data_IF_325879970716
#
_entry.id   IF_325879970716
#
_cell.length_a   1.000
_cell.length_b   1.000
_cell.length_c   1.000
_cell.angle_alpha   90.00
_cell.angle_beta   90.00
_cell.angle_gamma   90.00
#
_symmetry.space_group_name_H-M   'P 1'
#
loop_
_entity.id
_entity.type
_entity.pdbx_description
1 polymer ?
#
# COMPACT_ATOMS: atom_id res chain seq x y z
N UNK A 1 38.15 -15.74 16.92
CA UNK A 1 37.28 -16.12 17.00
C UNK A 1 36.76 -16.52 15.33
N UNK A 2 37.07 -15.32 14.47
CA UNK A 2 36.73 -15.62 13.16
C UNK A 2 37.80 -16.80 12.08
N UNK A 3 38.63 -16.32 12.90
CA UNK A 3 39.83 -17.45 12.40
C UNK A 3 40.18 -18.74 12.92
N UNK A 4 39.04 -18.86 14.23
CA UNK A 4 39.19 -20.18 15.11
C UNK A 4 38.24 -21.01 14.22
N UNK A 5 37.06 -20.67 13.62
CA UNK A 5 36.28 -21.26 12.86
C UNK A 5 36.48 -21.45 11.59
N UNK A 6 37.33 -20.79 10.85
CA UNK A 6 38.29 -20.85 9.84
C UNK A 6 39.33 -22.06 10.04
N UNK A 7 39.90 -22.06 11.49
CA UNK A 7 40.99 -23.20 11.44
C UNK A 7 40.28 -24.62 11.50
N UNK A 8 38.91 -24.64 12.38
CA UNK A 8 38.02 -25.88 12.53
C UNK A 8 37.91 -26.14 10.95
N UNK A 9 37.87 -25.54 9.87
CA UNK A 9 37.25 -25.52 8.41
C UNK A 9 38.39 -26.70 7.54
N UNK A 10 39.29 -26.24 7.83
CA UNK A 10 40.83 -26.95 7.91
C UNK A 10 41.37 -28.18 8.15
N UNK A 11 40.92 -29.19 7.24
CA UNK A 11 41.34 -30.38 7.72
C UNK A 11 42.68 -31.08 8.09
N UNK A 12 43.63 -31.30 8.99
CA UNK A 12 44.70 -31.94 8.96
C UNK A 12 45.15 -32.53 8.07
N UNK A 13 45.71 -32.18 6.39
CA UNK A 13 45.97 -33.03 5.59
C UNK A 13 47.42 -33.29 5.57
N UNK A 14 47.83 -34.66 6.50
CA UNK A 14 48.70 -34.61 7.59
C UNK A 14 49.05 -35.81 8.22
N UNK A 15 47.45 -36.71 8.24
CA UNK A 15 48.18 -38.05 8.91
C UNK A 15 48.14 -39.71 8.23
N UNK A 16 48.90 -38.66 7.11
CA UNK A 16 49.21 -40.09 6.24
C UNK A 16 50.88 -40.07 6.34
N UNK A 17 51.47 -39.86 7.81
CA UNK A 17 52.69 -39.92 8.02
C UNK A 17 53.15 -41.41 8.29
N UNK A 18 54.39 -42.13 7.36
CA UNK A 18 54.54 -42.44 7.47
C UNK A 18 54.99 -43.96 8.72
N UNK A 19 54.60 -44.93 8.87
CA UNK A 19 54.84 -45.32 10.07
C UNK A 19 55.97 -45.43 10.94
N UNK A 20 56.58 -44.71 11.73
CA UNK A 20 58.52 -45.30 12.58
C UNK A 20 57.16 -46.52 13.18
N UNK A 21 57.84 -47.58 13.50
CA UNK A 21 57.84 -48.38 13.85
C UNK A 21 57.22 -48.55 15.40
N UNK A 22 56.11 -48.24 15.60
CA UNK A 22 55.24 -48.44 16.89
C UNK A 22 54.22 -49.79 16.73
N UNK A 23 53.73 -50.31 18.00
CA UNK A 23 52.33 -50.99 17.80
C UNK A 23 51.46 -50.07 17.91
N UNK A 24 50.36 -50.37 16.23
CA UNK A 24 49.15 -49.42 15.64
C UNK A 24 47.96 -49.48 17.11
N UNK A 25 48.17 -47.78 17.84
CA UNK A 25 46.87 -47.76 18.60
C UNK A 25 45.62 -47.46 17.52
N UNK A 26 44.48 -48.32 18.07
CA UNK A 26 43.05 -48.37 17.48
C UNK A 26 42.94 -47.00 16.55
N UNK A 27 42.45 -47.15 15.43
CA UNK A 27 41.99 -46.37 14.43
C UNK A 27 40.62 -45.49 15.27
N UNK A 28 40.66 -44.58 15.41
CA UNK A 28 39.75 -43.50 16.52
C UNK A 28 38.66 -43.30 15.38
N UNK A 29 37.69 -44.14 15.71
CA UNK A 29 36.66 -44.13 14.56
C UNK A 29 36.03 -42.73 14.06
N UNK A 30 36.65 -42.24 12.79
CA UNK A 30 35.35 -40.95 12.41
C UNK A 30 34.56 -40.34 12.40
N UNK A 31 33.67 -40.90 13.20
CA UNK A 31 32.55 -40.30 14.06
C UNK A 31 32.44 -39.68 14.79
N UNK A 32 33.98 -40.20 15.80
CA UNK A 32 34.35 -39.48 17.66
C UNK A 32 34.99 -38.56 16.86
N UNK A 33 35.40 -37.52 15.64
CA UNK A 33 36.04 -36.83 15.31
C UNK A 33 35.16 -35.28 15.21
N UNK A 34 34.14 -36.07 13.84
CA UNK A 34 33.16 -34.99 13.81
C UNK A 34 32.01 -34.41 14.95
N UNK A 35 32.11 -35.25 15.57
CA UNK A 35 31.33 -35.11 17.04
C UNK A 35 31.86 -34.35 17.73
N UNK A 36 33.33 -34.10 18.41
CA UNK A 36 34.45 -33.18 18.62
C UNK A 36 34.25 -31.75 18.06
N UNK A 37 34.18 -31.98 16.77
CA UNK A 37 34.15 -30.47 15.63
C UNK A 37 33.13 -29.90 15.61
N UNK A 38 32.03 -30.17 15.95
CA UNK A 38 30.46 -29.54 15.75
C UNK A 38 30.28 -29.03 17.66
N UNK A 39 30.62 -29.70 18.31
CA UNK A 39 30.67 -29.29 19.55
C UNK A 39 31.56 -28.12 19.80
N UNK A 40 32.96 -28.47 19.73
CA UNK A 40 33.85 -27.41 19.44
C UNK A 40 33.57 -25.85 18.61
N UNK A 41 32.57 -25.95 17.56
CA UNK A 41 32.22 -24.82 16.74
C UNK A 41 30.36 -24.33 17.33
N UNK A 42 30.08 -25.15 17.95
CA UNK A 42 28.92 -24.94 18.81
C UNK A 42 29.39 -23.75 19.68
N UNK A 43 30.33 -24.41 20.92
CA UNK A 43 30.70 -23.52 21.43
C UNK A 43 31.61 -21.84 21.09
N UNK A 44 31.91 -22.19 20.54
CA UNK A 44 32.77 -20.75 19.51
C UNK A 44 31.22 -20.18 19.12
N UNK A 45 30.53 -20.42 18.48
CA UNK A 45 29.37 -19.42 18.01
C UNK A 45 28.63 -19.16 19.12
N UNK A 46 28.55 -19.84 20.17
CA UNK A 46 27.96 -19.38 21.40
C UNK A 46 29.37 -18.36 22.63
N UNK A 47 30.19 -18.22 22.48
CA UNK A 47 31.21 -17.27 22.34
C UNK A 47 31.06 -15.98 21.71
N UNK A 48 30.44 -16.34 20.61
CA UNK A 48 30.66 -15.19 19.33
C UNK A 48 29.28 -14.53 19.73
N UNK A 49 28.68 -15.06 19.96
CA UNK A 49 26.89 -14.63 19.94
C UNK A 49 26.69 -13.65 21.57
N UNK A 50 27.41 -14.30 22.31
CA UNK A 50 27.77 -13.93 23.90
C UNK A 50 28.67 -11.81 23.13
N UNK A 51 29.64 -11.96 22.43
CA UNK A 51 30.44 -10.82 22.47
C UNK A 51 29.67 -9.77 21.21
N UNK A 52 29.10 -10.33 20.63
CA UNK A 52 28.11 -9.23 19.77
C UNK A 52 27.04 -9.26 20.35
N UNK A 53 26.62 -9.12 21.41
CA UNK A 53 25.51 -8.90 22.37
C UNK A 53 25.77 -7.44 23.12
N UNK A 54 27.31 -7.37 23.39
CA UNK A 54 27.91 -5.65 23.61
C UNK A 54 28.60 -5.08 22.64
N UNK A 55 29.24 -5.87 21.23
CA UNK A 55 29.92 -5.23 19.99
C UNK A 55 28.69 -5.35 18.79
N UNK A 56 27.62 -5.00 18.76
CA UNK A 56 26.84 -5.43 17.82
C UNK A 56 27.77 -4.87 16.16
N UNK A 57 28.16 -3.42 16.11
CA UNK A 57 28.56 -2.84 15.35
C UNK A 57 29.37 -3.17 14.55
N UNK A 58 30.77 -3.50 15.17
CA UNK A 58 31.66 -3.97 15.00
C UNK A 58 31.54 -5.15 14.48
N UNK A 59 31.04 -6.21 15.58
CA UNK A 59 30.66 -7.73 14.43
C UNK A 59 29.42 -7.56 13.06
N UNK A 60 28.79 -6.56 13.22
CA UNK A 60 28.24 -6.48 11.99
C UNK A 60 28.80 -5.95 10.50
N UNK A 61 29.82 -5.04 10.62
CA UNK A 61 30.77 -4.43 9.98
C UNK A 61 31.78 -5.55 9.75
N UNK A 62 32.15 -6.55 10.19
CA UNK A 62 33.19 -7.78 10.26
C UNK A 62 32.28 -8.69 9.27
N UNK A 63 30.78 -8.90 9.64
CA UNK A 63 30.28 -9.41 8.98
C UNK A 63 30.13 -9.09 7.47
N UNK A 64 30.15 -7.59 7.30
CA UNK A 64 29.72 -7.15 5.82
C UNK A 64 31.02 -7.31 5.27
N UNK A 65 32.09 -7.08 6.01
CA UNK A 65 33.40 -7.09 5.24
C UNK A 65 33.52 -8.52 4.43
N UNK A 66 33.09 -9.70 5.69
CA UNK A 66 33.13 -11.11 5.11
C UNK A 66 32.54 -11.22 3.83
N UNK A 67 31.14 -10.82 3.62
CA UNK A 67 30.05 -11.01 2.77
C UNK A 67 31.05 -10.38 1.64
N UNK A 68 31.12 -8.90 1.43
CA UNK A 68 31.98 -8.20 0.49
C UNK A 68 33.38 -9.12 -0.04
N UNK A 69 34.43 -9.80 0.96
CA UNK A 69 35.46 -10.73 0.59
C UNK A 69 34.77 -11.61 -0.17
N UNK A 70 34.03 -12.73 0.36
CA UNK A 70 33.42 -14.35 -0.33
C UNK A 70 32.75 -13.61 -1.75
N UNK A 71 32.00 -12.90 -2.01
CA UNK A 71 31.48 -12.50 -3.15
C UNK A 71 32.65 -12.17 -4.24
N UNK A 72 33.46 -11.37 -3.82
CA UNK A 72 34.78 -10.88 -4.55
C UNK A 72 35.54 -12.48 -4.58
N UNK A 73 35.84 -13.17 -3.66
CA UNK A 73 35.88 -14.85 -3.78
C UNK A 73 35.55 -15.48 -4.75
N UNK A 74 33.88 -15.77 -4.89
CA UNK A 74 33.32 -16.43 -5.78
C UNK A 74 33.22 -16.02 -6.90
N UNK A 75 33.61 -14.45 -7.42
CA UNK A 75 33.36 -14.13 -8.89
C UNK A 75 34.94 -14.79 -9.14
N UNK A 76 36.00 -14.49 -8.85
CA UNK A 76 37.56 -14.65 -8.91
C UNK A 76 37.64 -16.24 -9.28
N UNK A 77 36.96 -17.21 -8.36
CA UNK A 77 37.47 -18.57 -8.33
C UNK A 77 36.43 -19.18 -9.29
N UNK A 78 35.85 -18.86 -10.92
CA UNK A 78 35.01 -18.66 -11.82
C UNK A 78 33.85 -19.96 -11.22
N UNK A 79 33.00 -19.05 -10.13
CA UNK A 79 32.15 -19.48 -9.59
C UNK A 79 31.38 -21.52 -9.14
N UNK A 80 33.09 -22.43 -9.43
CA UNK A 80 33.07 -23.39 -9.39
C UNK A 80 32.48 -23.80 -7.51
N UNK A 81 32.43 -23.26 -7.05
CA UNK A 81 32.19 -23.64 -5.45
C UNK A 81 32.37 -22.72 -4.14
N UNK A 82 32.21 -22.25 -3.34
CA UNK A 82 32.47 -21.99 -2.02
C UNK A 82 33.65 -22.60 -1.46
N UNK A 83 34.36 -22.20 -0.63
CA UNK A 83 35.51 -22.75 0.45
C UNK A 83 34.35 -23.08 1.86
N UNK A 84 34.66 -24.47 2.28
CA UNK A 84 34.00 -24.76 3.79
C UNK A 84 34.55 -23.48 4.71
N UNK A 85 35.38 -23.15 5.20
CA UNK A 85 35.42 -22.11 6.04
C UNK A 85 34.31 -21.04 5.37
N UNK A 86 34.00 -20.26 4.02
CA UNK A 86 33.06 -19.42 4.28
C UNK A 86 31.53 -20.02 3.97
N UNK A 87 31.28 -21.23 4.23
CA UNK A 87 30.12 -21.97 4.05
C UNK A 87 29.73 -22.07 5.71
N UNK A 88 30.80 -22.26 6.62
CA UNK A 88 30.90 -22.31 7.93
C UNK A 88 30.64 -20.93 8.35
N UNK A 89 30.88 -19.61 8.01
CA UNK A 89 30.94 -18.65 8.05
C UNK A 89 29.82 -17.78 7.67
N UNK A 90 29.06 -18.22 6.67
CA UNK A 90 28.04 -18.23 6.08
C UNK A 90 26.50 -18.94 7.00
N UNK A 91 26.92 -19.85 7.78
CA UNK A 91 26.32 -20.58 8.95
C UNK A 91 25.83 -20.09 10.07
N UNK A 92 27.26 -19.00 10.62
CA UNK A 92 27.44 -18.39 11.12
C UNK A 92 26.36 -17.19 11.79
N UNK A 93 26.64 -16.72 10.57
CA UNK A 93 25.76 -15.32 9.97
C UNK A 93 24.39 -15.12 10.40
N UNK A 94 23.62 -16.61 9.67
CA UNK A 94 22.50 -17.37 9.75
C UNK A 94 22.03 -17.26 11.35
N UNK A 95 22.66 -17.91 12.10
CA UNK A 95 22.39 -17.60 13.29
C UNK A 95 22.84 -16.54 14.28
N UNK A 96 23.67 -15.70 14.22
CA UNK A 96 23.60 -15.23 15.13
C UNK A 96 23.01 -13.68 15.15
N UNK A 97 22.02 -13.39 13.11
CA UNK A 97 21.33 -12.35 13.28
C UNK A 97 20.13 -12.74 12.72
N UNK A 98 19.05 -12.23 13.49
CA UNK A 98 17.84 -12.77 13.34
C UNK A 98 17.33 -12.33 11.71
N UNK A 99 16.28 -13.47 11.11
CA UNK A 99 15.70 -13.24 9.88
C UNK A 99 14.54 -12.96 9.73
N UNK A 100 14.27 -12.00 10.72
CA UNK A 100 12.49 -12.27 10.49
C UNK A 100 12.38 -10.67 10.07
N UNK A 101 13.47 -9.82 10.06
CA UNK A 101 13.39 -8.29 10.15
C UNK A 101 13.24 -8.07 8.11
N UNK A 102 12.31 -7.05 8.04
CA UNK A 102 11.61 -6.36 6.65
C UNK A 102 13.23 -5.96 6.20
N UNK A 103 14.04 -5.47 6.25
CA UNK A 103 15.37 -5.26 5.95
C UNK A 103 16.29 -5.37 7.21
N UNK A 104 17.60 -5.97 7.32
CA UNK A 104 18.58 -5.94 8.35
C UNK A 104 19.98 -5.68 7.44
N UNK A 105 20.78 -5.02 8.09
CA UNK A 105 22.08 -4.53 7.44
C UNK A 105 23.19 -5.61 7.21
N UNK A 106 22.95 -6.77 7.89
CA UNK A 106 23.84 -8.29 7.34
C UNK A 106 22.96 -8.76 6.60
N UNK A 107 22.15 -9.05 7.34
CA UNK A 107 20.52 -10.18 7.05
C UNK A 107 19.95 -10.27 5.15
N UNK A 108 20.20 -8.64 5.08
CA UNK A 108 19.84 -8.40 3.59
C UNK A 108 21.05 -8.81 2.73
N UNK A 109 21.56 -8.54 2.99
CA UNK A 109 22.80 -8.51 1.90
C UNK A 109 23.01 -9.95 2.08
N UNK A 110 23.77 -10.59 3.13
CA UNK A 110 23.42 -12.06 3.37
C UNK A 110 22.51 -13.04 2.12
N UNK A 111 21.26 -13.10 2.66
CA UNK A 111 19.81 -13.07 1.71
C UNK A 111 20.48 -13.30 0.01
N UNK A 112 20.80 -11.93 -0.10
CA UNK A 112 21.06 -11.73 -1.49
C UNK A 112 22.21 -12.12 -2.34
N UNK A 113 23.40 -12.52 -1.61
CA UNK A 113 24.58 -13.22 -1.39
C UNK A 113 24.34 -14.56 -1.75
N UNK A 114 23.40 -15.46 -0.88
CA UNK A 114 23.21 -16.79 -0.80
C UNK A 114 22.19 -16.83 -2.46
N UNK A 115 21.20 -16.67 -2.92
CA UNK A 115 20.84 -16.38 -3.75
C UNK A 115 21.20 -16.20 -5.22
N UNK A 116 22.30 -15.18 -5.05
CA UNK A 116 23.03 -14.46 -6.20
C UNK A 116 24.00 -16.18 -6.43
N UNK A 117 24.62 -16.83 -5.46
CA UNK A 117 25.54 -17.53 -5.40
C UNK A 117 24.52 -18.64 -6.21
N UNK A 118 23.15 -18.70 -5.48
CA UNK A 118 22.64 -20.57 -5.94
C UNK A 118 22.45 -20.35 -7.70
N UNK A 119 22.27 -19.16 -8.00
CA UNK A 119 21.84 -18.75 -9.77
C UNK A 119 23.21 -18.99 -10.57
N UNK A 120 24.59 -18.29 -10.00
CA UNK A 120 25.51 -18.78 -10.83
C UNK A 120 26.40 -19.40 -10.63
N UNK A 121 26.73 -20.19 -9.62
CA UNK A 121 27.15 -21.44 -9.26
C UNK A 121 27.44 -22.20 -11.20
N UNK A 122 28.55 -22.92 -11.13
CA UNK A 122 28.52 -24.05 -12.11
C UNK A 122 28.89 -25.24 -11.01
N UNK A 123 28.18 -26.56 -11.71
CA UNK A 123 27.84 -27.22 -10.83
C UNK A 123 28.77 -28.65 -12.09
N UNK A 124 30.54 -28.52 -12.10
CA UNK A 124 31.01 -29.38 -12.83
C UNK A 124 31.25 -30.60 -11.93
N UNK A 125 31.41 -30.48 -11.01
CA UNK A 125 32.45 -31.60 -9.54
C UNK A 125 31.08 -31.63 -8.46
N UNK A 126 31.41 -32.72 -7.83
CA UNK A 126 30.56 -32.80 -6.76
C UNK A 126 30.95 -32.07 -5.55
N UNK A 127 32.06 -31.58 -5.25
CA UNK A 127 32.58 -30.66 -4.14
C UNK A 127 31.73 -29.55 -4.32
N UNK A 128 31.46 -28.83 -5.90
CA UNK A 128 30.89 -27.63 -6.29
C UNK A 128 29.27 -28.07 -6.02
N UNK A 129 28.75 -29.16 -6.14
CA UNK A 129 26.98 -29.69 -5.58
C UNK A 129 26.97 -29.81 -4.06
N UNK A 130 28.12 -30.38 -3.58
CA UNK A 130 28.25 -30.36 -2.14
C UNK A 130 28.08 -28.92 -1.61
N UNK A 131 28.89 -27.94 -1.92
CA UNK A 131 28.63 -26.62 -1.45
C UNK A 131 27.71 -26.24 -2.03
N UNK A 132 26.88 -26.33 -2.50
CA UNK A 132 25.03 -26.07 -3.47
C UNK A 132 24.53 -26.62 -2.40
N UNK A 133 24.25 -27.71 -2.32
CA UNK A 133 23.74 -28.62 -1.05
C UNK A 133 23.78 -27.30 0.06
N UNK A 134 24.41 -27.44 0.77
CA UNK A 134 25.00 -26.57 1.82
C UNK A 134 24.89 -25.30 1.84
N UNK A 135 24.77 -24.45 0.71
CA UNK A 135 24.28 -22.97 0.54
C UNK A 135 22.93 -23.22 0.73
N UNK A 136 22.08 -23.91 -0.14
CA UNK A 136 20.60 -24.08 -0.27
C UNK A 136 19.83 -24.60 0.82
N UNK A 137 20.95 -25.00 1.91
CA UNK A 137 20.41 -25.64 3.11
C UNK A 137 20.15 -24.57 4.39
N UNK A 138 21.51 -23.83 3.58
CA UNK A 138 21.71 -22.22 4.66
C UNK A 138 20.13 -20.99 4.53
N UNK A 139 20.54 -21.01 3.40
CA UNK A 139 19.12 -20.25 2.92
C UNK A 139 17.80 -21.00 3.17
N UNK A 140 17.59 -21.86 2.96
CA UNK A 140 15.97 -22.78 3.48
C UNK A 140 16.19 -22.58 5.33
N UNK A 141 17.35 -22.53 5.97
CA UNK A 141 17.29 -22.58 7.30
C UNK A 141 17.00 -21.10 7.70
N UNK A 142 17.44 -19.73 7.00
CA UNK A 142 17.19 -18.35 6.86
C UNK A 142 15.41 -18.09 6.74
N UNK A 143 14.96 -18.84 5.68
CA UNK A 143 13.38 -18.71 5.16
C UNK A 143 12.61 -18.73 6.56
N UNK A 144 13.03 -20.22 7.03
CA UNK A 144 12.53 -20.86 7.94
C UNK A 144 12.53 -20.12 9.21
N UNK A 145 13.63 -19.46 9.28
CA UNK A 145 13.52 -18.56 10.83
C UNK A 145 13.26 -17.35 10.65
N UNK A 146 13.21 -16.82 9.13
CA UNK A 146 12.39 -15.77 8.66
C UNK A 146 11.35 -16.15 8.45
N UNK A 147 9.90 -16.12 9.30
CA UNK A 147 8.49 -16.50 8.53
C UNK A 147 8.15 -16.78 7.22
N UNK A 148 9.08 -17.52 6.68
CA UNK A 148 8.78 -18.23 5.37
C UNK A 148 8.44 -17.34 4.56
N UNK A 149 9.39 -16.41 4.12
CA UNK A 149 8.90 -15.90 2.82
C UNK A 149 9.73 -16.56 1.86
N UNK A 150 8.43 -15.79 0.73
CA UNK A 150 8.69 -16.95 -0.33
C UNK A 150 10.72 -16.39 -1.18
N UNK A 151 11.37 -17.63 -1.33
CA UNK A 151 12.40 -17.25 -2.62
C UNK A 151 12.52 -18.42 -3.42
N UNK A 152 12.30 -17.74 -4.70
CA UNK A 152 12.61 -18.70 -5.77
C UNK A 152 13.46 -19.52 -5.88
N UNK A 153 15.08 -18.85 -5.57
CA UNK A 153 16.09 -19.71 -6.15
C UNK A 153 16.44 -20.96 -5.01
N UNK A 154 15.64 -20.83 -3.69
CA UNK A 154 15.98 -21.96 -2.79
C UNK A 154 15.07 -22.88 -3.23
N UNK A 155 14.03 -23.07 -4.02
CA UNK A 155 12.88 -23.95 -4.90
C UNK A 155 13.66 -24.05 -6.10
N UNK A 156 14.36 -23.25 -7.28
CA UNK A 156 14.58 -23.71 -8.29
C UNK A 156 15.96 -24.74 -7.46
N UNK A 157 17.17 -24.22 -6.77
CA UNK A 157 18.30 -25.15 -6.60
C UNK A 157 17.85 -26.13 -6.08
N UNK A 158 16.83 -26.75 -5.45
CA UNK A 158 16.46 -28.28 -5.06
C UNK A 158 15.91 -28.67 -6.09
N UNK A 159 15.81 -28.41 -7.06
CA UNK A 159 14.80 -28.64 -8.11
C UNK A 159 16.24 -28.91 -9.28
N UNK A 160 17.34 -27.96 -9.23
CA UNK A 160 18.63 -28.41 -10.12
C UNK A 160 19.31 -29.33 -9.36
N UNK A 161 19.30 -29.88 -8.03
CA UNK A 161 19.53 -31.12 -7.38
C UNK A 161 19.44 -32.03 -7.93
N UNK A 162 17.93 -32.39 -7.53
CA UNK A 162 17.43 -33.18 -7.94
C UNK A 162 17.44 -33.67 -9.82
N UNK A 163 17.45 -32.44 -10.19
CA UNK A 163 17.77 -32.47 -12.24
C UNK A 163 19.62 -33.62 -12.53
N UNK A 164 20.33 -33.21 -11.14
CA UNK A 164 21.71 -33.62 -11.70
C UNK A 164 21.96 -35.16 -11.54
N UNK A 165 21.00 -35.88 -11.01
CA UNK A 165 20.59 -37.45 -11.57
C UNK A 165 20.65 -37.80 -13.29
N UNK A 166 20.38 -36.43 -13.83
CA UNK A 166 20.20 -36.97 -14.91
C UNK A 166 20.92 -36.07 -16.26
N UNK A 167 21.43 -36.68 -17.44
CA UNK A 167 22.42 -35.73 -17.92
C UNK A 167 21.91 -34.26 -18.89
N UNK A 168 23.04 -33.33 -18.75
CA UNK A 168 22.22 -31.96 -19.29
C UNK A 168 21.25 -32.36 -20.79
N UNK A 169 21.51 -33.00 -21.59
CA UNK A 169 21.04 -33.36 -22.84
C UNK A 169 19.89 -34.06 -22.90
N UNK A 170 19.45 -34.32 -21.61
CA UNK A 170 18.47 -35.29 -21.40
C UNK A 170 16.71 -34.04 -21.34
N UNK A 171 17.65 -32.99 -20.49
CA UNK A 171 16.83 -31.86 -19.55
C UNK A 171 16.89 -30.72 -20.96
N UNK A 172 17.85 -30.37 -21.43
CA UNK A 172 18.04 -29.42 -22.95
C UNK A 172 18.38 -30.52 -24.14
N UNK A 173 17.35 -30.81 -24.73
CA UNK A 173 17.61 -31.87 -25.89
C UNK A 173 18.06 -31.43 -27.30
N UNK A 174 17.59 -30.10 -27.41
CA UNK A 174 18.73 -28.94 -28.71
C UNK A 174 18.56 -27.97 -27.96
N UNK A 175 19.58 -26.73 -28.14
CA UNK A 175 19.98 -25.67 -27.57
C UNK A 175 18.71 -24.94 -27.98
N UNK A 176 17.89 -24.84 -29.05
CA UNK A 176 17.05 -24.11 -29.37
C UNK A 176 15.96 -24.80 -29.24
N UNK A 177 15.04 -25.64 -28.48
CA UNK A 177 13.72 -26.05 -28.45
C UNK A 177 13.48 -25.58 -26.95
N UNK A 178 13.93 -25.06 -26.18
CA UNK A 178 14.38 -24.23 -24.91
C UNK A 178 13.71 -25.89 -23.87
N UNK A 179 13.62 -25.48 -22.51
CA UNK A 179 13.97 -26.46 -21.39
C UNK A 179 12.94 -26.92 -21.42
N UNK A 180 13.01 -28.82 -21.24
CA UNK A 180 11.89 -29.17 -21.07
C UNK A 180 11.20 -29.17 -19.38
N UNK A 181 12.29 -28.82 -18.43
CA UNK A 181 11.35 -28.62 -16.89
C UNK A 181 11.37 -26.88 -16.98
N UNK A 182 10.56 -27.07 -16.35
CA UNK A 182 9.64 -25.53 -15.97
C UNK A 182 10.51 -24.74 -15.07
N UNK A 183 12.07 -24.89 -14.98
CA UNK A 183 12.46 -24.15 -14.00
C UNK A 183 13.60 -23.66 -14.87
N UNK A 184 14.97 -22.99 -13.95
CA UNK A 184 15.86 -22.10 -14.23
C UNK A 184 16.72 -23.68 -14.53
N UNK A 185 17.51 -24.04 -15.02
CA UNK A 185 18.47 -24.88 -14.80
C UNK A 185 20.03 -23.88 -14.92
N UNK A 186 20.57 -24.19 -13.85
CA UNK A 186 22.24 -23.63 -13.41
C UNK A 186 22.58 -24.17 -14.60
N UNK A 187 24.51 -23.61 -15.19
CA UNK A 187 25.26 -24.00 -15.87
C UNK A 187 25.96 -25.14 -14.77
N UNK A 188 26.18 -26.05 -15.44
CA UNK A 188 26.52 -27.40 -15.22
C UNK A 188 27.12 -28.10 -16.75
N UNK A 189 27.85 -29.38 -15.97
CA UNK A 189 28.35 -29.99 -17.08
C UNK A 189 27.78 -30.91 -17.49
N UNK A 190 27.76 -31.52 -19.31
CA UNK A 190 27.05 -32.49 -19.61
C UNK A 190 26.46 -33.86 -19.01
N UNK A 191 26.79 -34.64 -18.03
CA UNK A 191 26.86 -35.66 -17.58
C UNK A 191 25.91 -35.34 -16.29
N UNK A 192 25.92 -36.67 -16.06
CA UNK A 192 24.88 -36.86 -14.80
C UNK A 192 25.94 -37.19 -13.81
N UNK A 193 25.84 -35.80 -12.48
CA UNK A 193 26.93 -36.02 -11.61
C UNK A 193 26.19 -36.45 -10.69
N UNK A 194 25.50 -36.81 -10.29
CA UNK A 194 24.11 -37.90 -9.13
C UNK A 194 23.41 -38.91 -10.20
N UNK A 195 23.86 -39.67 -11.30
CA UNK A 195 23.29 -40.93 -11.93
C UNK A 195 24.23 -41.91 -11.32
N UNK A 196 25.30 -42.06 -11.39
CA UNK A 196 26.30 -43.62 -10.82
C UNK A 196 26.95 -43.11 -9.67
N UNK A 197 26.18 -43.63 -8.54
CA UNK A 197 26.86 -44.40 -7.27
C UNK A 197 27.38 -45.45 -6.98
N UNK A 198 29.13 -45.80 -6.12
CA UNK A 198 29.44 -46.90 -6.16
C UNK A 198 28.88 -47.23 -4.78
N UNK A 199 27.71 -48.30 -4.20
CA UNK A 199 27.53 -48.32 -2.63
C UNK A 199 29.28 -48.78 -2.17
N UNK A 200 29.14 -47.44 -1.23
CA UNK A 200 29.95 -47.98 -0.33
C UNK A 200 29.72 -48.74 1.02
N UNK A 201 30.12 -49.55 1.18
CA UNK A 201 29.80 -50.54 2.78
C UNK A 201 28.77 -50.11 3.48
N UNK A 202 27.92 -50.55 3.99
CA UNK A 202 26.61 -49.94 5.03
C UNK A 202 27.05 -49.75 6.01
N UNK A 203 27.55 -48.62 6.47
CA UNK A 203 27.85 -47.73 7.53
C UNK A 203 26.25 -48.41 8.52
N UNK A 204 26.86 -49.09 9.76
CA UNK A 204 26.33 -50.04 10.85
C UNK A 204 24.76 -48.74 11.05
N UNK A 205 24.07 -49.00 11.07
CA UNK A 205 22.49 -48.60 11.94
C UNK A 205 22.44 -48.24 13.08
N UNK A 206 23.68 -48.32 13.52
CA UNK A 206 23.57 -47.58 14.97
C UNK A 206 23.30 -46.02 15.33
N UNK A 207 23.11 -45.07 14.24
CA UNK A 207 23.44 -43.48 14.94
C UNK A 207 21.43 -43.60 15.00
N UNK A 208 21.54 -44.05 16.47
CA UNK A 208 20.25 -43.19 17.16
C UNK A 208 19.78 -41.76 16.95
N UNK A 209 18.43 -41.51 16.65
CA UNK A 209 17.76 -40.57 16.29
C UNK A 209 17.71 -39.26 16.80
N UNK A 210 18.10 -39.68 18.73
CA UNK A 210 17.86 -38.96 19.58
C UNK A 210 18.36 -37.22 19.70
N UNK A 211 19.54 -36.89 19.11
CA UNK A 211 20.58 -35.86 19.04
C UNK A 211 20.59 -35.28 18.25
N UNK A 212 19.73 -34.40 18.04
CA UNK A 212 19.86 -32.77 17.69
C UNK A 212 19.70 -32.46 16.33
N UNK A 213 19.19 -31.77 15.48
CA UNK A 213 18.43 -31.20 14.41
C UNK A 213 20.03 -30.88 13.68
N UNK A 214 20.56 -29.66 14.96
CA UNK A 214 21.62 -28.93 14.81
C UNK A 214 22.83 -30.47 14.43
N UNK A 215 23.27 -31.21 14.54
CA UNK A 215 24.01 -32.37 14.61
C UNK A 215 23.52 -33.10 12.92
N UNK A 216 22.92 -32.88 12.52
CA UNK A 216 22.18 -33.60 10.93
C UNK A 216 22.57 -32.36 9.89
N UNK A 217 22.38 -30.83 10.66
CA UNK A 217 22.88 -29.90 9.99
C UNK A 217 24.38 -29.57 9.87
N UNK A 218 25.26 -30.02 10.85
CA UNK A 218 26.42 -29.94 10.82
C UNK A 218 27.01 -30.92 9.90
N UNK A 219 26.20 -31.60 9.70
CA UNK A 219 26.66 -33.04 9.23
C UNK A 219 26.86 -32.81 7.34
N UNK A 220 25.82 -31.69 6.92
CA UNK A 220 26.04 -31.28 5.47
C UNK A 220 26.88 -30.17 5.22
N UNK A 221 28.02 -29.89 6.33
CA UNK A 221 28.85 -29.21 6.50
C UNK A 221 30.04 -29.99 6.19
N UNK A 222 30.34 -31.40 6.44
CA UNK A 222 31.24 -32.37 6.54
C UNK A 222 31.61 -32.79 4.85
N UNK A 223 32.67 -33.42 4.71
CA UNK A 223 33.34 -33.41 3.61
C UNK A 223 33.33 -34.85 2.95
N UNK A 224 32.05 -35.42 3.06
CA UNK A 224 31.77 -36.78 2.31
C UNK A 224 30.81 -36.39 1.34
N UNK A 225 31.82 -36.95 0.27
CA UNK A 225 31.19 -36.53 -1.14
C UNK A 225 30.83 -37.51 -1.56
N UNK A 226 29.86 -38.08 -0.41
CA UNK A 226 28.65 -39.34 -1.16
C UNK A 226 27.46 -38.63 -1.46
N UNK A 227 27.23 -39.19 -3.14
CA UNK A 227 26.46 -38.45 -3.33
C UNK A 227 24.92 -39.33 -3.62
N UNK A 228 24.87 -40.13 -3.61
CA UNK A 228 23.52 -40.87 -2.63
C UNK A 228 22.87 -39.79 -1.39
N UNK A 229 23.58 -39.75 -0.69
CA UNK A 229 23.67 -39.13 0.86
C UNK A 229 22.86 -36.98 -0.05
N UNK A 230 23.81 -36.92 -1.10
CA UNK A 230 23.35 -35.59 -1.45
C UNK A 230 22.25 -35.61 -2.18
N UNK A 231 21.29 -36.30 -2.60
CA UNK A 231 20.42 -36.67 -3.45
C UNK A 231 19.27 -36.64 -2.25
N UNK A 232 19.48 -37.50 -1.38
CA UNK A 232 18.91 -37.95 -0.52
C UNK A 232 18.84 -36.11 0.70
N UNK A 233 19.74 -35.16 0.91
CA UNK A 233 19.65 -34.42 1.18
C UNK A 233 18.60 -32.88 0.61
N UNK A 234 18.87 -33.22 -0.57
CA UNK A 234 18.06 -32.24 -2.12
C UNK A 234 16.39 -32.32 -1.75
N UNK A 235 16.46 -33.77 -1.67
CA UNK A 235 14.80 -34.67 -1.37
C UNK A 235 14.48 -33.82 0.03
N UNK A 236 15.04 -34.22 1.29
CA UNK A 236 15.00 -33.63 2.38
C UNK A 236 15.07 -31.89 1.99
N UNK A 237 15.55 -30.70 1.37
CA UNK A 237 15.20 -29.68 1.41
C UNK A 237 14.41 -29.25 0.36
N UNK A 238 13.64 -30.22 -0.48
CA UNK A 238 12.87 -30.40 -0.98
C UNK A 238 11.25 -30.27 0.01
N UNK A 239 11.58 -31.70 0.79
CA UNK A 239 10.69 -31.64 1.64
C UNK A 239 10.37 -30.19 2.55
N UNK A 240 11.29 -29.74 3.32
CA UNK A 240 11.22 -28.90 4.15
C UNK A 240 10.70 -27.51 3.57
N UNK A 241 10.76 -27.37 1.91
CA UNK A 241 10.60 -26.22 1.22
C UNK A 241 8.88 -26.33 1.38
N UNK A 242 8.65 -27.97 0.87
CA UNK A 242 7.08 -28.08 0.56
C UNK A 242 6.25 -27.51 1.68
N UNK A 243 6.90 -28.04 2.96
CA UNK A 243 6.04 -27.79 4.19
C UNK A 243 6.42 -26.07 4.80
N UNK A 244 7.22 -25.47 4.51
CA UNK A 244 7.64 -23.91 4.47
C UNK A 244 6.47 -23.16 3.88
N UNK A 245 6.04 -24.03 2.34
CA UNK A 245 5.36 -22.99 1.28
C UNK A 245 3.78 -23.70 1.08
N UNK A 246 3.03 -24.61 1.82
CA UNK A 246 2.17 -25.39 1.67
C UNK A 246 0.83 -24.28 1.96
N UNK A 247 0.77 -22.98 2.10
CA UNK A 247 -0.04 -22.24 2.44
C UNK A 247 -0.09 -21.30 1.41
N UNK A 248 0.81 -21.22 0.13
CA UNK A 248 0.93 -20.32 -0.91
C UNK A 248 -0.24 -20.53 -2.04
N UNK A 249 -1.21 -19.69 -2.09
CA UNK A 249 -1.84 -20.12 -3.53
C UNK A 249 -1.06 -20.22 -4.55
N UNK A 250 0.13 -20.11 -4.97
CA UNK A 250 0.70 -20.34 -6.36
C UNK A 250 1.12 -21.84 -5.78
N UNK A 251 1.18 -22.59 -5.17
CA UNK A 251 2.05 -23.99 -4.87
C UNK A 251 1.85 -24.99 -5.97
N UNK A 252 0.93 -25.42 -6.67
CA UNK A 252 0.87 -26.49 -7.38
C UNK A 252 1.73 -25.52 -8.84
N UNK A 253 1.81 -24.71 -9.27
CA UNK A 253 3.03 -24.02 -9.79
C UNK A 253 3.85 -23.96 -9.71
N UNK A 254 4.71 -23.94 -8.36
CA UNK A 254 6.07 -23.86 -7.94
C UNK A 254 6.31 -25.04 -7.76
N UNK A 255 5.74 -26.01 -7.23
CA UNK A 255 6.05 -27.58 -7.02
C UNK A 255 5.79 -28.71 -7.85
N UNK A 256 4.17 -29.00 -7.71
CA UNK A 256 3.48 -30.17 -8.69
C UNK A 256 4.11 -30.13 -10.09
N UNK A 257 4.08 -28.91 -10.98
CA UNK A 257 4.73 -29.01 -12.02
C UNK A 257 5.91 -28.96 -12.26
N UNK A 258 6.86 -28.63 -11.73
CA UNK A 258 8.06 -29.01 -12.26
C UNK A 258 8.28 -30.43 -11.38
N UNK A 259 7.96 -30.49 -10.56
CA UNK A 259 7.93 -32.38 -9.91
C UNK A 259 7.44 -33.18 -10.66
N UNK A 260 6.52 -33.32 -11.21
CA UNK A 260 5.92 -33.62 -12.64
C UNK A 260 6.41 -33.99 -13.59
N UNK A 261 6.82 -32.83 -14.25
CA UNK A 261 8.38 -32.70 -15.32
C UNK A 261 9.24 -33.34 -14.92
N UNK A 262 9.66 -33.33 -13.58
CA UNK A 262 11.13 -34.38 -13.53
C UNK A 262 10.98 -35.70 -13.38
N UNK A 263 9.64 -35.99 -12.93
CA UNK A 263 9.55 -37.39 -12.30
C UNK A 263 9.23 -38.12 -14.04
N UNK A 264 8.66 -37.74 -14.62
CA UNK A 264 8.68 -38.07 -15.98
C UNK A 264 9.62 -38.20 -16.36
N UNK A 265 10.54 -37.33 -16.77
CA UNK A 265 12.28 -37.59 -17.10
C UNK A 265 12.64 -38.80 -16.47
N UNK A 266 12.81 -38.90 -15.29
CA UNK A 266 13.88 -39.71 -14.19
C UNK A 266 12.65 -41.06 -14.80
N UNK A 267 11.99 -41.48 -14.72
CA UNK A 267 11.24 -42.47 -15.25
C UNK A 267 11.27 -43.03 -16.80
N UNK A 268 11.60 -42.00 -17.50
CA UNK A 268 11.82 -42.50 -18.80
C UNK A 268 13.20 -42.76 -19.27
N UNK A 269 14.79 -41.85 -17.89
CA UNK A 269 16.06 -42.21 -18.60
C UNK A 269 16.55 -42.74 -17.39
N UNK A 270 16.08 -42.52 -16.36
CA UNK A 270 16.77 -42.93 -15.14
C UNK A 270 16.68 -45.04 -14.68
N UNK A 271 17.57 -45.20 -14.91
CA UNK A 271 17.23 -46.77 -14.50
C UNK A 271 16.38 -46.68 -13.07
N UNK A 272 16.83 -46.52 -12.08
CA UNK A 272 16.29 -46.90 -10.96
C UNK A 272 14.61 -46.71 -11.11
N UNK A 273 14.57 -45.44 -11.89
CA UNK A 273 12.62 -45.23 -11.93
C UNK A 273 12.04 -46.02 -13.10
N UNK A 274 12.89 -46.33 -13.92
CA UNK A 274 12.10 -47.12 -15.46
C UNK A 274 11.59 -48.42 -14.73
N UNK A 275 10.21 -48.61 -15.01
CA UNK A 275 9.46 -49.82 -14.43
C UNK A 275 10.15 -51.35 -15.50
N UNK A 276 10.36 -51.01 -16.42
CA UNK A 276 10.55 -51.88 -17.46
C UNK A 276 12.14 -52.01 -17.28
N UNK A 277 12.71 -51.37 -16.35
CA UNK A 277 14.31 -52.27 -16.25
C UNK A 277 14.48 -53.16 -15.31
N UNK A 278 13.96 -54.52 -15.82
CA UNK A 278 14.34 -55.79 -14.49
C UNK A 278 15.61 -56.09 -14.06
N UNK A 279 16.35 -55.12 -13.49
CA UNK A 279 17.80 -55.11 -13.25
C UNK A 279 17.78 -56.13 -11.73
N UNK A 280 18.66 -56.55 -11.39
CA UNK A 280 19.01 -57.44 -10.14
C UNK A 280 19.02 -57.01 -8.67
N UNK A 281 18.43 -57.81 -7.96
CA UNK A 281 18.23 -57.35 -6.50
C UNK A 281 18.84 -56.28 -5.55
N UNK A 282 20.18 -56.67 -5.84
CA UNK A 282 21.12 -55.45 -5.85
C UNK A 282 21.35 -54.40 -5.80
N UNK A 283 20.91 -53.72 -7.44
CA UNK A 283 20.55 -52.36 -7.82
C UNK A 283 19.42 -51.67 -7.22
N UNK A 284 18.25 -52.90 -6.67
CA UNK A 284 17.37 -52.32 -6.27
C UNK A 284 17.67 -51.76 -4.73
N UNK A 285 18.47 -52.47 -3.63
CA UNK A 285 18.61 -51.89 -2.35
C UNK A 285 19.16 -50.54 -2.53
N UNK A 286 20.13 -50.71 -3.48
CA UNK A 286 20.61 -49.11 -3.57
C UNK A 286 19.94 -48.18 -3.54
N UNK A 287 18.80 -48.07 -4.73
CA UNK A 287 18.39 -46.79 -4.51
C UNK A 287 16.68 -46.91 -4.34
N UNK A 288 16.53 -47.78 -3.20
CA UNK A 288 15.20 -48.13 -2.41
C UNK A 288 15.07 -46.80 -1.52
N UNK A 289 15.96 -46.04 -1.02
CA UNK A 289 16.25 -45.00 0.39
C UNK A 289 15.63 -43.45 -0.90
N UNK A 290 16.07 -43.52 -1.67
CA UNK A 290 15.75 -42.37 -2.64
C UNK A 290 14.55 -42.66 -3.18
N UNK A 291 13.99 -44.02 -3.77
CA UNK A 291 12.89 -43.99 -3.88
C UNK A 291 11.79 -44.16 -3.31
N UNK A 292 12.30 -44.36 -1.80
CA UNK A 292 11.16 -44.12 -0.82
C UNK A 292 11.13 -42.27 -0.41
N UNK A 293 12.11 -41.58 -0.64
CA UNK A 293 11.97 -40.26 -0.62
C UNK A 293 11.67 -39.32 -1.38
N UNK A 294 11.63 -39.81 -2.88
CA UNK A 294 10.71 -39.61 -4.08
C UNK A 294 9.02 -39.52 -3.63
N UNK A 295 8.87 -40.79 -3.74
CA UNK A 295 7.55 -41.09 -2.99
C UNK A 295 6.24 -40.49 -2.32
N UNK A 296 7.42 -40.33 -1.29
CA UNK A 296 6.29 -39.69 0.23
C UNK A 296 6.49 -38.12 -0.33
N UNK A 297 7.49 -37.54 -1.02
CA UNK A 297 7.65 -35.57 -1.33
C UNK A 297 6.27 -36.03 -2.53
N UNK A 298 6.12 -36.62 -3.60
CA UNK A 298 5.44 -36.93 -4.53
C UNK A 298 3.77 -36.90 -4.23
N UNK A 299 3.67 -37.64 -2.61
CA UNK A 299 2.27 -37.68 -2.29
C UNK A 299 1.75 -36.72 -1.02
N UNK A 300 3.25 -35.67 -0.83
CA UNK A 300 2.81 -34.70 0.04
C UNK A 300 2.50 -33.55 -1.24
N UNK A 301 3.24 -33.29 -2.24
CA UNK A 301 2.60 -32.31 -2.97
C UNK A 301 1.93 -32.74 -3.79
N UNK A 302 0.92 -33.75 -4.08
CA UNK A 302 -0.63 -33.97 -4.07
C UNK A 302 -0.87 -33.89 -3.44
N UNK A 303 -1.35 -33.63 -1.90
CA UNK A 303 -2.02 -33.69 -0.81
C UNK A 303 -2.41 -32.31 -0.46
N UNK A 304 -0.93 -30.95 -0.88
CA UNK A 304 -0.91 -29.88 -0.60
C UNK A 304 -1.53 -29.14 -1.75
N UNK A 305 -1.43 -29.76 -3.26
CA UNK A 305 -2.30 -29.37 -4.47
C UNK A 305 -3.61 -29.26 -4.27
N UNK A 306 -4.01 -30.04 -3.84
CA UNK A 306 -5.72 -30.66 -3.67
C UNK A 306 -6.26 -29.25 -2.93
N UNK A 307 -5.24 -29.37 -1.77
CA UNK A 307 -5.69 -28.33 -0.71
C UNK A 307 -5.59 -26.90 -1.22
N UNK A 308 -4.53 -26.75 -1.94
CA UNK A 308 -4.15 -25.55 -2.48
C UNK A 308 -5.41 -24.90 -3.72
N UNK A 309 -5.83 -26.02 -4.64
CA UNK A 309 -6.67 -25.44 -5.55
C UNK A 309 -8.20 -25.20 -4.41
N UNK A 310 -8.72 -26.48 -4.02
CA UNK A 310 -9.87 -25.96 -2.84
C UNK A 310 -10.19 -24.99 -1.99
N UNK A 311 -8.69 -23.98 -1.89
CA UNK A 311 -9.22 -22.62 -1.05
C UNK A 311 -8.72 -21.72 -2.58
N UNK A 312 -7.81 -21.78 -3.73
CA UNK A 312 -7.72 -20.97 -4.40
C UNK A 312 -8.89 -19.98 -4.67
N UNK A 313 -8.55 -18.53 -4.73
CA UNK A 313 -9.94 -17.31 -4.95
C UNK A 313 -8.60 -16.62 -5.76
N UNK A 314 -9.80 -16.47 -7.15
CA UNK A 314 -9.23 -15.42 -8.15
C UNK A 314 -9.08 -14.07 -7.14
N UNK A 315 -7.49 -13.39 -7.78
CA UNK A 315 -6.89 -12.11 -7.64
C UNK A 315 -7.51 -10.72 -7.62
N UNK A 316 -7.81 -10.18 -6.22
CA UNK A 316 -8.85 -9.18 -5.91
C UNK A 316 -7.55 -7.88 -5.52
N UNK A 317 -6.66 -7.84 -6.10
CA UNK A 317 -5.45 -6.52 -6.26
C UNK A 317 -5.83 -5.59 -6.00
N UNK A 318 -7.75 -4.94 -6.79
CA UNK A 318 -7.67 -3.32 -6.91
C UNK A 318 -8.54 -3.68 -6.22
N UNK A 319 -9.47 -4.26 -5.55
CA UNK A 319 -10.06 -3.53 -3.94
C UNK A 319 -10.28 -2.51 -3.18
N UNK A 320 -10.20 -1.65 -3.97
CA UNK A 320 -10.07 0.09 -3.62
C UNK A 320 -11.15 0.51 -2.60
N UNK A 321 -10.88 0.69 -1.09
CA UNK A 321 -11.64 0.89 -0.11
C UNK A 321 -12.04 2.71 -0.77
N UNK A 322 -13.75 2.96 -0.87
CA UNK A 322 -14.22 4.10 -1.36
C UNK A 322 -13.45 5.18 -0.48
N UNK A 323 -13.08 6.19 -0.82
CA UNK A 323 -12.71 7.16 -0.39
C UNK A 323 -14.01 8.11 0.34
N UNK A 324 -14.40 8.28 2.02
CA UNK A 324 -14.97 9.11 2.11
C UNK A 324 -15.96 10.30 1.56
N UNK A 325 -16.91 10.60 1.30
CA UNK A 325 -17.26 12.01 1.07
C UNK A 325 -16.78 12.88 2.00
N UNK A 326 -15.75 14.35 0.95
CA UNK A 326 -15.57 15.02 2.26
C UNK A 326 -16.77 16.28 2.93
N UNK A 327 -16.34 15.64 4.40
CA UNK A 327 -17.65 16.53 5.25
C UNK A 327 -16.95 18.02 5.38
N UNK A 328 -17.89 18.87 4.87
CA UNK A 328 -17.32 20.11 5.06
C UNK A 328 -17.78 20.77 6.00
N UNK A 329 -17.35 21.48 7.03
CA UNK A 329 -17.68 22.05 8.24
C UNK A 329 -18.84 22.74 7.71
N UNK A 330 -19.96 23.05 8.17
CA UNK A 330 -21.24 23.83 8.67
C UNK A 330 -20.84 25.02 8.27
N UNK A 331 -20.68 26.08 7.56
CA UNK A 331 -20.31 27.47 8.22
C UNK A 331 -21.48 28.07 9.02
N UNK A 332 -21.90 27.96 10.15
CA UNK A 332 -22.22 27.75 11.06
C UNK A 332 -21.72 29.07 12.25
N UNK A 333 -20.80 29.53 11.83
CA UNK A 333 -20.39 31.17 12.24
C UNK A 333 -20.85 32.10 10.91
N UNK A 334 -22.21 32.41 11.48
CA UNK A 334 -22.27 34.29 10.39
C UNK A 334 -21.18 35.04 10.39
N UNK A 335 -19.76 34.96 9.42
CA UNK A 335 -18.51 35.50 9.78
C UNK A 335 -19.11 37.06 9.02
N UNK A 336 -18.60 37.84 10.67
CA UNK A 336 -18.96 39.44 11.04
C UNK A 336 -18.11 39.87 9.44
N UNK A 337 -17.45 39.53 8.28
CA UNK A 337 -16.67 39.67 7.06
C UNK A 337 -17.39 41.19 6.59
N UNK A 338 -18.55 41.90 7.00
CA UNK A 338 -19.25 42.83 6.28
C UNK A 338 -20.15 43.63 7.45
N UNK A 339 -19.44 44.00 8.93
CA UNK A 339 -20.16 44.79 10.12
C UNK A 339 -19.92 46.09 9.02
N UNK A 340 -19.28 46.68 8.21
CA UNK A 340 -19.31 47.93 7.59
C UNK A 340 -20.59 47.75 6.62
N UNK A 341 -20.92 46.80 6.26
CA UNK A 341 -21.91 46.69 5.35
C UNK A 341 -23.16 46.72 6.01
N UNK A 342 -23.17 46.42 7.18
CA UNK A 342 -24.88 46.26 7.86
C UNK A 342 -24.67 47.58 8.16
N UNK A 343 -23.79 48.22 8.69
CA UNK A 343 -23.71 49.88 9.49
C UNK A 343 -24.08 50.53 8.49
N UNK A 344 -23.28 50.47 7.19
CA UNK A 344 -24.03 51.18 5.98
C UNK A 344 -25.35 51.04 5.88
N UNK A 345 -25.85 50.00 5.84
CA UNK A 345 -27.44 49.55 5.63
C UNK A 345 -28.45 50.51 7.07
N UNK A 346 -27.55 50.30 7.92
CA UNK A 346 -28.95 50.90 9.22
C UNK A 346 -28.32 52.56 9.21
N UNK A 347 -27.30 52.53 8.34
CA UNK A 347 -27.02 54.34 8.50
C UNK A 347 -28.09 54.91 7.19
N UNK A 348 -28.44 54.44 6.04
CA UNK A 348 -28.77 54.13 4.79
C UNK A 348 -30.36 54.46 5.39
N UNK A 349 -30.52 52.94 6.69
CA UNK A 349 -32.20 53.10 6.94
C UNK A 349 -33.03 54.13 7.43
N UNK A 350 -31.98 54.73 8.12
CA UNK A 350 -31.87 55.62 9.22
C UNK A 350 -32.26 57.41 8.41
N UNK A 351 -31.08 57.94 7.88
CA UNK A 351 -31.29 58.81 6.64
C UNK A 351 -32.55 58.61 5.67
N UNK A 352 -33.24 57.90 5.16
CA UNK A 352 -34.04 57.37 4.30
C UNK A 352 -35.65 57.83 5.70
N UNK A 353 -35.36 57.27 6.64
CA UNK A 353 -36.74 57.21 7.51
C UNK A 353 -36.42 59.11 8.09
N UNK A 354 -35.30 59.56 8.72
CA UNK A 354 -35.39 61.46 8.95
C UNK A 354 -35.83 61.73 7.55
N UNK A 355 -35.31 61.92 6.36
CA UNK A 355 -35.62 62.62 5.01
C UNK A 355 -36.96 62.39 4.96
N UNK A 356 -37.55 61.46 5.32
CA UNK A 356 -38.98 61.19 5.21
C UNK A 356 -40.10 62.00 6.18
N UNK A 357 -39.53 61.89 7.62
CA UNK A 357 -40.29 63.04 8.94
C UNK A 357 -39.81 64.58 8.46
N UNK A 358 -38.29 64.66 7.93
CA UNK A 358 -38.41 66.10 7.50
C UNK A 358 -39.50 66.74 6.33
N UNK A 359 -39.80 65.59 5.15
CA UNK A 359 -40.38 66.17 4.34
C UNK A 359 -42.19 65.78 4.85
N UNK A 360 -42.25 64.83 5.38
CA UNK A 360 -43.84 65.54 6.09
C UNK A 360 -44.40 66.71 7.00
N UNK A 361 -43.03 66.92 7.46
CA UNK A 361 -42.97 67.96 8.52
C UNK A 361 -43.03 69.20 7.78
N UNK A 362 -42.34 69.74 6.80
CA UNK A 362 -41.86 70.74 5.56
C UNK A 362 -43.57 70.84 4.53
N UNK A 363 -43.95 69.69 4.33
CA UNK A 363 -45.39 69.94 3.68
C UNK A 363 -46.43 69.92 4.20
N UNK A 364 -46.66 69.72 6.00
CA UNK A 364 -47.28 70.01 6.86
C UNK A 364 -47.33 71.52 7.07
N UNK A 365 -46.33 71.89 7.74
CA UNK A 365 -45.85 73.44 7.95
C UNK A 365 -46.59 74.57 6.67
N UNK A 366 -45.53 73.65 5.15
CA UNK A 366 -46.79 74.72 4.00
C UNK A 366 -48.12 74.76 3.91
N UNK A 367 -48.77 73.54 4.45
CA UNK A 367 -50.36 73.06 4.35
C UNK A 367 -50.85 74.27 5.20
N UNK A 368 -50.33 74.75 6.48
CA UNK A 368 -50.74 75.11 7.91
C UNK A 368 -50.68 76.95 6.78
N UNK A 369 -49.27 77.40 6.28
CA UNK A 369 -49.09 78.30 5.90
C UNK A 369 -49.95 79.19 4.86
N UNK A 370 -50.36 77.73 3.80
CA UNK A 370 -51.40 78.07 2.61
C UNK A 370 -52.63 78.47 2.94
N UNK A 371 -53.32 77.70 4.38
CA UNK A 371 -54.43 77.81 4.65
C UNK A 371 -54.60 79.09 5.33
N UNK A 372 -53.73 79.42 6.32
CA UNK A 372 -53.28 80.55 7.13
C UNK A 372 -53.38 82.28 6.00
N UNK A 373 -52.38 82.19 4.88
CA UNK A 373 -52.23 83.09 3.90
C UNK A 373 -54.44 82.88 2.93
N UNK A 374 -55.01 81.83 2.69
CA UNK A 374 -55.93 81.65 2.31
C UNK A 374 -57.14 82.16 2.59
N UNK A 375 -57.10 82.15 4.64
CA UNK A 375 -57.86 83.04 5.31
C UNK A 375 -57.86 84.39 5.38
N UNK A 376 -56.54 84.69 6.06
CA UNK A 376 -55.99 86.09 6.17
C UNK A 376 -56.46 86.79 4.33
N UNK A 377 -56.32 85.92 2.98
CA UNK A 377 -57.25 86.98 1.82
C UNK A 377 -58.27 86.69 1.95
N UNK A 378 -59.44 85.72 2.47
CA UNK A 378 -61.19 85.87 2.19
C UNK A 378 -61.43 86.98 3.81
N UNK A 379 -60.24 87.38 5.08
CA UNK A 379 -60.95 88.17 5.90
C UNK A 379 -60.45 89.78 5.22
N UNK A 380 -59.78 89.46 4.47
CA UNK A 380 -59.39 91.11 3.41
C UNK A 380 -60.35 91.13 2.60
N UNK A 381 -61.20 89.60 1.91
CA UNK A 381 -62.01 90.42 0.74
C UNK A 381 -63.08 90.58 1.58
N UNK A 382 -63.62 90.09 2.44
CA UNK A 382 -64.70 90.39 2.88
C UNK A 382 -64.73 91.26 3.85
N UNK A 383 -63.51 92.30 4.32
CA UNK A 383 -63.63 93.92 4.48
C UNK A 383 -63.50 94.65 3.19
N UNK A 384 -63.21 93.94 2.02
CA UNK A 384 -63.25 94.97 1.09
C UNK A 384 -64.83 94.89 0.83
N UNK A 385 -65.69 93.89 0.58
CA UNK A 385 -67.13 93.83 0.68
C UNK A 385 -67.45 94.64 1.25
N UNK A 386 -67.86 94.78 2.41
CA UNK A 386 -68.21 95.67 3.68
C UNK A 386 -67.40 96.86 3.71
N UNK A 387 -66.69 96.91 3.14
CA UNK A 387 -66.41 98.67 2.35
C UNK A 387 -67.35 99.04 1.46
N UNK A 388 -67.17 98.28 0.53
CA UNK A 388 -67.77 98.52 -0.82
C UNK A 388 -69.41 98.49 -0.84
N UNK A 389 -70.26 97.70 -0.17
CA UNK A 389 -70.88 97.87 0.18
C UNK A 389 -72.01 98.75 1.01
N UNK A 390 -70.77 99.02 1.86
CA UNK A 390 -71.30 100.76 3.02
C UNK A 390 -71.44 101.83 2.38
N UNK A 391 -70.10 101.82 1.14
CA UNK A 391 -70.35 103.07 -0.08
C UNK A 391 -71.44 102.94 -1.12
N UNK A 392 -71.64 101.80 -1.50
CA UNK A 392 -72.99 101.49 -2.33
C UNK A 392 -74.45 102.31 -1.09
N UNK A 393 -73.89 101.70 -0.28
CA UNK A 393 -75.50 102.24 0.78
C UNK A 393 -75.70 103.01 0.85
N UNK A 394 -74.19 103.99 1.22
CA UNK A 394 -74.54 105.59 0.84
C UNK A 394 -74.56 105.84 -0.16
N UNK A 395 -74.47 105.79 -0.99
CA UNK A 395 -74.93 106.12 -2.21
C UNK A 395 -76.12 106.13 -3.24
N UNK A 396 -76.70 105.23 -2.47
CA UNK A 396 -78.36 104.79 -2.78
C UNK A 396 -78.76 105.80 -1.94
N UNK A 397 -78.27 106.10 -0.45
CA UNK A 397 -78.96 106.92 0.38
C UNK A 397 -79.27 108.09 -0.54
N UNK A 398 -78.15 108.71 -0.84
CA UNK A 398 -77.90 109.97 -1.25
C UNK A 398 -78.81 110.05 -2.75
N UNK A 399 -79.15 108.94 -3.55
CA UNK A 399 -80.03 108.88 -4.91
C UNK A 399 -81.68 108.77 -4.16
N UNK A 400 -81.42 108.28 -3.33
CA UNK A 400 -83.41 108.37 -2.75
C UNK A 400 -83.10 110.02 -2.20
N UNK A 401 -82.55 110.81 -1.37
CA UNK A 401 -82.50 111.90 -0.87
C UNK A 401 -82.93 112.62 -2.42
N UNK A 402 -82.18 112.71 -3.25
CA UNK A 402 -82.12 113.10 -4.75
C UNK A 402 -83.46 113.01 -5.33
N UNK A 403 -83.89 111.42 -5.21
CA UNK A 403 -85.03 111.62 -5.81
C UNK A 403 -86.72 112.49 -5.21
N UNK A 404 -86.15 112.10 -3.13
CA UNK A 404 -87.65 113.23 -2.38
C UNK A 404 -87.11 114.13 -3.27
N UNK A 405 -86.08 115.05 -3.12
CA UNK A 405 -86.37 116.51 -3.76
C UNK A 405 -86.90 116.37 -4.95
N UNK A 406 -86.80 115.41 -5.73
CA UNK A 406 -86.83 115.85 -6.97
C UNK A 406 -88.75 115.39 -7.02
N UNK A 407 -89.46 114.60 -5.79
CA UNK A 407 -90.69 114.29 -5.29
C UNK A 407 -91.62 115.63 -5.13
N UNK A 408 -90.27 116.16 -4.16
CA UNK A 408 -91.00 117.80 -3.37
C UNK A 408 -91.27 118.44 -4.35
N UNK A 409 -90.18 118.92 -5.17
CA UNK A 409 -90.40 119.74 -6.42
C UNK A 409 -91.76 119.63 -7.40
N UNK A 410 -91.61 118.02 -7.70
CA UNK A 410 -92.53 117.65 -8.30
C UNK A 410 -94.07 117.63 -8.44
N UNK A 411 -93.95 117.92 -6.48
CA UNK A 411 -95.49 118.17 -5.89
C UNK A 411 -95.48 119.68 -5.39
N UNK A 412 -94.67 119.95 -6.08
CA UNK A 412 -95.08 121.76 -5.90
C UNK A 412 -95.41 122.54 -7.27
N UNK A 413 -95.59 121.78 -8.28
CA UNK A 413 -95.61 121.95 -9.46
C UNK A 413 -96.95 121.33 -10.14
N UNK A 414 -97.79 120.43 -8.86
CA UNK A 414 -98.86 119.94 -9.01
C UNK A 414 -100.01 120.80 -8.07
N UNK A 415 -100.63 121.65 -8.29
CA UNK A 415 -101.89 122.39 -8.01
C UNK A 415 -102.15 123.11 -8.68
N UNK A 416 -103.74 123.15 -9.45
CA UNK A 416 -104.37 122.27 -9.98
C UNK A 416 -105.12 123.02 -11.51
N UNK A 417 -106.01 121.87 -12.03
CA UNK A 417 -106.92 122.15 -12.98
C UNK A 417 -107.76 121.23 -13.13
N UNK A 418 -108.93 120.57 -13.52
CA UNK A 418 -109.90 119.98 -13.70
C UNK A 418 -109.95 119.64 -14.97
N UNK A 419 -110.52 118.35 -15.41
CA UNK A 419 -111.17 117.60 -17.02
C UNK A 419 -110.68 116.14 -16.81
N UNK A 420 -112.23 115.17 -16.12
CA UNK A 420 -113.55 114.99 -16.78
C UNK A 420 -112.93 114.13 -18.20
N UNK A 421 -113.75 112.52 -18.48
CA UNK A 421 -113.96 111.44 -18.95
C UNK A 421 -112.55 110.12 -18.74
N UNK A 422 -112.80 109.17 -18.51
CA UNK A 422 -113.86 108.01 -19.22
C UNK A 422 -113.55 107.27 -20.27
N UNK A 423 -113.22 105.91 -19.24
CA UNK A 423 -113.46 104.73 -20.49
C UNK A 423 -112.05 103.47 -19.81
N UNK A 424 -112.49 102.41 -20.16
CA UNK A 424 -111.40 101.10 -19.43
C UNK A 424 -110.65 100.30 -19.78
N UNK A 425 -110.25 99.21 -19.24
CA UNK A 425 -109.44 98.41 -19.99
C UNK A 425 -108.49 97.78 -20.70
N UNK A 426 -107.61 96.41 -20.78
CA UNK A 426 -107.38 96.09 -19.71
C UNK A 426 -105.67 95.17 -19.47
N UNK A 427 -105.25 93.70 -19.56
CA UNK A 427 -104.20 93.66 -18.65
C UNK A 427 -103.54 92.64 -19.89
N UNK A 428 -102.02 92.23 -19.18
CA UNK A 428 -101.55 91.63 -19.98
C UNK A 428 -100.05 91.33 -19.40
N UNK A 429 -100.07 89.99 -18.51
CA UNK A 429 -99.26 88.95 -18.97
C UNK A 429 -97.87 89.07 -19.34
N UNK A 430 -96.62 88.75 -19.04
CA UNK A 430 -96.44 87.43 -18.64
C UNK A 430 -95.05 87.08 -18.82
N UNK A 431 -94.83 85.62 -18.24
CA UNK A 431 -94.00 84.55 -18.73
C UNK A 431 -92.13 85.18 -18.86
N UNK A 432 -91.47 84.96 -19.11
CA UNK A 432 -90.43 83.43 -18.49
C UNK A 432 -89.51 83.19 -18.77
N UNK A 433 -88.83 82.94 -17.45
CA UNK A 433 -88.69 80.72 -17.27
C UNK A 433 -87.19 81.33 -17.87
N UNK A 434 -86.11 79.89 -18.09
CA UNK A 434 -85.05 79.47 -18.30
C UNK A 434 -83.56 79.92 -17.50
N UNK A 435 -83.64 78.87 -16.50
CA UNK A 435 -82.55 77.94 -16.40
C UNK A 435 -81.78 77.53 -15.24
#
# INVERSE_FOLDING_TARGET
>A
MLADIEALAVRPEGEDATPAAGPPAPPASSSSASAVRGRTYAGLLSRLHQHARGHLCEVANAFRAILIEAERAFFRKRRLGLSRPLLLCLFTIAKLFPMTDYRHAVGTPFLIFLSSALMQMRLENLEGVHSYVGLNAILIESLRDGNGKFAAEAVVAAFNLLALQLPRRVLEPTKHQGLKLPILLVERGEDALLGDFHPQTPKSKDESAENGELRNRWRMLETHHDAENLVLCAYHQLDVLVDLYRGMAAFPAIFDAPFKALEDLLRQHHPAFNPTSSSSSLEDEKWEAIRRAHAAISAKIKEYCVNAEAHRTPLALRTFRVRPIRQFEPLLAEREENAVKSEIREIKHEIREDKKRVIRHLTAEATVERRAREKEHEIAETQRERRYNQVMGQLQAQQHIMKTVDAIMARGKARPKKGISGAPNPPAGGEGDGA
#
